data_IF_872789480604
#
_entry.id   IF_872789480604
#
_cell.length_a   1.000
_cell.length_b   1.000
_cell.length_c   1.000
_cell.angle_alpha   90.00
_cell.angle_beta   90.00
_cell.angle_gamma   90.00
#
_symmetry.space_group_name_H-M   'P 1'
#
loop_
_entity.id
_entity.type
_entity.pdbx_description
1 polymer ?
#
# COMPACT_ATOMS: atom_id res chain seq x y z
N UNK A 1 20.03 20.42 0.61
CA UNK A 1 19.52 19.15 0.45
C UNK A 1 18.21 18.82 0.71
N UNK A 2 17.24 18.93 0.19
CA UNK A 2 15.75 18.86 0.59
C UNK A 2 15.96 17.22 1.19
N UNK A 3 15.21 17.31 2.50
CA UNK A 3 15.30 15.72 2.65
C UNK A 3 13.81 14.66 2.53
N UNK A 4 13.62 14.25 1.48
CA UNK A 4 12.19 13.45 1.13
C UNK A 4 12.20 13.51 2.84
N UNK A 5 10.63 13.67 3.22
CA UNK A 5 9.85 13.12 4.73
C UNK A 5 9.29 12.14 3.76
N UNK A 6 9.77 10.92 4.50
CA UNK A 6 8.86 9.52 4.46
C UNK A 6 7.84 10.07 5.01
N UNK A 7 6.51 9.87 4.49
CA UNK A 7 5.25 10.16 5.42
C UNK A 7 4.73 9.12 5.91
N UNK A 8 4.85 8.76 7.01
CA UNK A 8 4.39 7.89 8.04
C UNK A 8 2.87 7.98 8.21
N UNK A 9 2.49 6.68 7.54
CA UNK A 9 0.85 6.61 7.96
C UNK A 9 0.46 6.94 9.65
N UNK A 10 -0.75 7.58 9.66
CA UNK A 10 -1.45 7.41 11.13
C UNK A 10 -2.07 6.87 11.52
N UNK A 11 -2.32 6.11 12.99
CA UNK A 11 -2.68 4.88 12.92
C UNK A 11 -3.90 4.58 12.47
N UNK A 12 -4.91 5.14 12.51
CA UNK A 12 -5.72 5.89 11.83
C UNK A 12 -6.22 5.36 10.52
N UNK A 13 -5.06 5.69 9.26
CA UNK A 13 -4.40 4.89 8.27
C UNK A 13 -4.18 4.16 8.05
N UNK A 14 -3.96 3.28 9.19
CA UNK A 14 -2.91 1.97 9.48
C UNK A 14 -4.45 1.27 9.98
N UNK A 15 -5.45 1.30 10.43
CA UNK A 15 -6.10 0.87 10.71
C UNK A 15 -7.12 0.97 9.48
N UNK A 16 -7.61 1.89 8.81
CA UNK A 16 -8.23 1.92 7.27
C UNK A 16 -7.53 0.82 6.34
N UNK A 17 -6.42 1.00 6.05
CA UNK A 17 -5.92 0.04 5.43
C UNK A 17 -5.33 -1.52 5.63
N UNK A 18 -5.60 -1.65 7.21
CA UNK A 18 -5.75 -3.33 7.01
C UNK A 18 -7.24 -4.19 7.00
N UNK A 19 -8.32 -3.22 6.86
CA UNK A 19 -9.14 -3.36 6.42
C UNK A 19 -9.61 -3.98 5.32
N UNK A 20 -8.39 -3.29 4.38
CA UNK A 20 -9.14 -3.22 2.90
C UNK A 20 -8.03 -4.82 2.33
N UNK A 21 -9.13 -5.57 1.96
CA UNK A 21 -9.01 -6.79 1.37
C UNK A 21 -7.75 -7.17 0.24
N UNK A 22 -7.03 -6.06 -0.16
CA UNK A 22 -5.78 -6.10 -1.22
C UNK A 22 -4.93 -5.92 -0.02
N UNK A 23 -4.28 -5.29 1.28
CA UNK A 23 -3.70 -5.20 1.34
C UNK A 23 -3.25 -6.91 2.76
N UNK A 24 -2.26 -6.92 2.17
CA UNK A 24 -1.23 -8.31 3.51
C UNK A 24 -1.04 -7.50 4.33
N UNK A 25 -0.19 -6.60 4.95
CA UNK A 25 0.14 -6.27 6.01
C UNK A 25 0.05 -4.85 5.71
N UNK A 26 0.41 -3.93 7.08
CA UNK A 26 0.51 -2.42 6.84
C UNK A 26 1.19 -1.95 8.05
N UNK A 27 2.22 -1.28 7.60
CA UNK A 27 3.03 -0.54 9.06
C UNK A 27 3.51 0.99 8.78
N UNK A 28 3.60 1.58 9.88
CA UNK A 28 3.81 3.38 9.80
C UNK A 28 4.87 3.53 8.53
N UNK A 29 4.97 2.91 7.85
CA UNK A 29 6.67 2.80 6.66
C UNK A 29 6.36 2.26 5.23
N UNK A 30 5.21 1.39 5.56
CA UNK A 30 4.74 1.32 3.80
C UNK A 30 3.84 -0.37 4.23
N UNK A 31 3.10 -0.50 2.78
CA UNK A 31 1.86 -1.44 2.53
C UNK A 31 2.41 -2.63 1.63
N UNK A 32 2.28 -3.57 2.29
CA UNK A 32 1.91 -4.82 1.12
C UNK A 32 0.96 -5.21 1.13
N UNK A 33 0.99 -5.68 -0.06
CA UNK A 33 -0.25 -6.02 -0.70
C UNK A 33 -0.42 -7.39 -0.60
N UNK A 34 -1.72 -7.83 -0.91
CA UNK A 34 -1.78 -9.63 -1.65
C UNK A 34 -0.97 -9.80 -2.97
N UNK A 35 -0.52 -10.76 -3.06
CA UNK A 35 -0.08 -11.30 -4.63
C UNK A 35 -1.52 -10.76 -5.39
N UNK A 36 -2.48 -11.09 -5.37
CA UNK A 36 -4.01 -11.15 -6.45
C UNK A 36 -3.97 -9.97 -6.66
N UNK A 37 -3.87 -9.38 -5.60
CA UNK A 37 -3.44 -7.56 -5.98
C UNK A 37 -2.50 -7.12 -7.18
N UNK A 38 -1.03 -7.70 -6.77
CA UNK A 38 -0.12 -7.61 -7.78
C UNK A 38 -0.55 -7.83 -9.25
N UNK A 39 -1.39 -9.48 -9.36
CA UNK A 39 -1.48 -9.41 -10.69
C UNK A 39 -2.69 -8.75 -11.28
N UNK A 40 -3.59 -8.47 -10.54
CA UNK A 40 -4.44 -7.50 -11.20
C UNK A 40 -3.57 -5.77 -11.33
N UNK A 41 -2.98 -5.54 -10.79
CA UNK A 41 -2.03 -4.47 -11.13
C UNK A 41 -1.08 -4.29 -12.29
N UNK A 42 -0.40 -5.75 -12.93
CA UNK A 42 -0.01 -5.93 -13.83
C UNK A 42 -0.53 -6.48 -14.97
N UNK A 43 -2.04 -6.95 -14.95
CA UNK A 43 -2.63 -7.00 -15.66
C UNK A 43 -3.35 -5.30 -16.47
N UNK A 44 -3.58 -5.10 -15.64
CA UNK A 44 -4.09 -3.39 -15.75
C UNK A 44 -3.01 -2.40 -16.14
N UNK A 45 -2.16 -2.88 -15.87
CA UNK A 45 -0.56 -1.68 -15.95
C UNK A 45 -0.56 -2.25 -17.80
N UNK A 46 -0.45 -3.93 -18.15
CA UNK A 46 -0.92 -3.95 -19.73
C UNK A 46 -1.94 -3.55 -20.56
N UNK A 47 -3.38 -3.00 -19.69
CA UNK A 47 -4.30 -2.27 -20.96
C UNK A 47 -4.09 -0.89 -20.86
N UNK A 48 -3.18 -0.63 -20.25
CA UNK A 48 -2.90 1.10 -20.21
C UNK A 48 -4.26 2.27 -19.55
#
# INVERSE_FOLDING_TARGET
MLKMTKKLFTEREIQILSNNLYVKSVSQKGITYTEEFKHIFIEENEKG
#
